data_IF_965729707207
#
_entry.id   IF_965729707207
#
_cell.length_a   1.000
_cell.length_b   1.000
_cell.length_c   1.000
_cell.angle_alpha   90.00
_cell.angle_beta   90.00
_cell.angle_gamma   90.00
#
_symmetry.space_group_name_H-M   'P 1'
#
loop_
_entity.id
_entity.type
_entity.pdbx_description
1 polymer ?
#
# COMPACT_ATOMS: atom_id res chain seq x y z
N UNK A 1 -22.94 6.51 2.35
CA UNK A 1 -22.29 5.19 3.05
C UNK A 1 -21.03 5.79 4.28
N UNK A 2 -22.04 5.15 5.04
CA UNK A 2 -20.85 5.67 6.89
C UNK A 2 -20.09 4.04 7.07
N UNK A 3 -18.71 4.55 7.21
CA UNK A 3 -17.70 4.31 7.66
C UNK A 3 -17.51 3.90 8.97
N UNK A 4 -17.43 2.58 9.82
CA UNK A 4 -16.94 2.41 11.20
C UNK A 4 -15.49 2.12 10.83
N UNK A 5 -14.15 3.09 11.42
CA UNK A 5 -12.64 2.70 11.45
C UNK A 5 -12.25 1.87 12.17
N UNK A 6 -11.67 0.80 12.49
CA UNK A 6 -10.68 0.54 13.73
C UNK A 6 -9.39 -0.14 13.03
N UNK A 7 -8.20 0.13 13.66
CA UNK A 7 -6.72 0.17 13.30
C UNK A 7 -6.27 -0.06 14.27
N UNK A 8 -5.52 -0.66 13.94
CA UNK A 8 -4.21 -1.13 15.09
C UNK A 8 -3.07 -1.19 14.37
N UNK A 9 -1.85 -0.41 14.80
CA UNK A 9 -0.30 -0.94 14.70
C UNK A 9 0.51 -1.32 15.76
N UNK A 10 1.24 -2.55 15.97
CA UNK A 10 2.07 -3.29 16.42
C UNK A 10 4.03 -3.66 16.23
N UNK A 11 5.00 -2.83 17.00
CA UNK A 11 6.29 -2.87 16.79
C UNK A 11 6.71 -4.41 16.91
N UNK A 12 5.78 -5.33 17.71
CA UNK A 12 6.15 -7.07 17.20
C UNK A 12 7.36 -7.40 18.36
N UNK A 13 7.65 -7.89 18.80
CA UNK A 13 8.67 -8.60 19.36
C UNK A 13 10.07 -8.64 19.10
N UNK A 14 10.20 -8.19 17.94
CA UNK A 14 11.70 -8.26 17.13
C UNK A 14 12.22 -7.26 16.86
N UNK A 15 11.70 -6.45 16.94
CA UNK A 15 12.05 -5.20 16.31
C UNK A 15 12.34 -3.87 17.31
N UNK A 16 13.24 -3.15 17.14
CA UNK A 16 13.23 -1.78 17.96
C UNK A 16 12.05 -0.63 17.73
N UNK A 17 12.01 -0.67 16.19
CA UNK A 17 11.79 0.79 15.83
C UNK A 17 10.27 -0.59 14.95
N UNK A 18 9.00 0.59 15.26
CA UNK A 18 7.71 0.30 14.28
C UNK A 18 8.03 1.20 12.94
N UNK A 19 8.09 0.33 12.09
CA UNK A 19 8.55 0.42 10.45
C UNK A 19 7.35 0.58 9.79
N UNK A 20 6.46 0.24 10.35
CA UNK A 20 5.25 0.16 9.20
C UNK A 20 4.17 1.46 9.73
N UNK A 21 3.72 2.07 8.44
CA UNK A 21 3.03 3.45 8.70
C UNK A 21 0.98 3.03 8.00
N UNK A 22 0.38 4.02 8.67
CA UNK A 22 -0.53 3.89 8.19
C UNK A 22 -1.31 5.36 7.64
N UNK A 23 -2.40 5.46 7.16
CA UNK A 23 -3.46 6.25 7.14
C UNK A 23 -4.92 6.00 6.70
N UNK A 24 -5.52 6.56 7.25
CA UNK A 24 -7.29 6.48 6.87
C UNK A 24 -7.99 8.34 6.45
N UNK A 25 -8.24 8.62 5.56
CA UNK A 25 -8.77 9.97 5.36
C UNK A 25 -10.07 9.65 4.71
N UNK A 26 -10.66 10.37 5.08
CA UNK A 26 -12.43 10.89 5.03
C UNK A 26 -12.33 12.32 3.75
N UNK A 27 -13.00 12.48 3.02
CA UNK A 27 -13.56 13.51 2.14
C UNK A 27 -15.18 13.28 1.92
N UNK A 28 -15.25 14.76 2.46
CA UNK A 28 -17.41 14.97 2.26
C UNK A 28 -17.55 14.69 1.33
N UNK A 29 -18.40 14.32 0.49
CA UNK A 29 -18.95 15.02 -1.17
C UNK A 29 -20.29 15.20 -1.17
N UNK A 30 -20.97 15.83 -2.10
CA UNK A 30 -22.44 15.60 -2.29
C UNK A 30 -23.05 14.21 -2.25
N UNK A 31 -22.35 13.76 -3.03
CA UNK A 31 -22.66 12.02 -3.23
C UNK A 31 -22.31 10.86 -1.91
N UNK A 32 -21.77 11.53 -0.96
CA UNK A 32 -21.74 10.93 0.02
C UNK A 32 -19.83 10.81 0.93
N UNK A 33 -19.54 10.00 1.75
CA UNK A 33 -18.11 10.08 1.86
C UNK A 33 -17.24 9.19 0.94
N UNK A 34 -16.16 10.21 0.77
CA UNK A 34 -15.50 8.88 0.07
C UNK A 34 -13.80 8.82 0.95
N UNK A 35 -13.64 7.25 1.59
CA UNK A 35 -12.45 7.35 2.51
C UNK A 35 -11.40 6.50 1.13
N UNK A 36 -10.06 7.06 1.96
CA UNK A 36 -8.96 6.70 1.86
C UNK A 36 -8.22 5.74 2.69
N UNK A 37 -7.58 4.77 2.74
CA UNK A 37 -7.09 3.85 3.51
C UNK A 37 -5.76 3.42 2.73
N UNK A 38 -4.99 3.16 3.56
CA UNK A 38 -3.32 2.66 3.31
C UNK A 38 -2.09 2.23 4.31
N UNK A 39 -1.68 1.55 3.89
CA UNK A 39 -0.62 0.74 5.22
C UNK A 39 0.44 0.77 4.42
N UNK A 40 2.00 1.00 4.66
CA UNK A 40 3.15 0.81 4.12
C UNK A 40 4.08 -0.17 5.15
N UNK A 41 4.57 -0.98 5.20
CA UNK A 41 5.45 -1.75 5.63
C UNK A 41 6.72 -1.30 5.51
N UNK A 42 7.07 -0.73 5.89
CA UNK A 42 9.08 -0.29 5.47
C UNK A 42 9.67 -1.30 6.23
N UNK A 43 11.07 -1.48 5.02
CA UNK A 43 11.89 -2.01 5.22
C UNK A 43 13.16 -1.68 5.21
N UNK A 44 14.47 -1.62 6.06
CA UNK A 44 15.66 -1.09 6.05
C UNK A 44 16.35 -1.79 7.31
N UNK A 45 16.50 -2.80 7.27
CA UNK A 45 17.79 -3.16 8.03
C UNK A 45 17.75 -2.78 9.37
N UNK A 46 18.87 -2.28 10.24
CA UNK A 46 19.07 -1.91 10.49
C UNK A 46 18.36 -0.62 11.37
N UNK A 47 18.11 0.44 9.74
CA UNK A 47 17.79 1.85 9.75
C UNK A 47 17.03 2.30 8.76
N UNK A 48 15.71 2.82 8.88
CA UNK A 48 14.77 3.80 8.87
C UNK A 48 14.19 3.33 7.58
N UNK A 49 13.46 2.10 7.69
CA UNK A 49 12.71 1.34 7.02
C UNK A 49 10.90 2.85 7.03
N UNK A 50 10.98 2.91 8.57
CA UNK A 50 9.62 4.28 9.12
C UNK A 50 10.00 5.42 8.33
N UNK A 51 10.90 6.32 7.88
CA UNK A 51 11.05 6.85 6.72
C UNK A 51 11.03 6.71 5.28
N UNK A 52 10.85 5.58 4.97
CA UNK A 52 10.15 5.14 3.76
C UNK A 52 8.73 5.72 3.44
N UNK A 53 8.24 4.48 4.50
CA UNK A 53 7.25 4.31 4.62
C UNK A 53 5.90 5.81 5.19
N UNK A 54 6.71 6.44 6.49
CA UNK A 54 6.27 7.42 6.31
C UNK A 54 6.13 8.83 4.73
N UNK A 55 7.08 8.99 4.49
CA UNK A 55 6.94 9.48 3.12
C UNK A 55 6.03 9.23 2.47
N UNK A 56 6.54 8.17 2.30
CA UNK A 56 4.82 8.04 1.29
C UNK A 56 3.52 8.10 1.86
N UNK A 57 3.21 7.37 3.09
CA UNK A 57 1.71 8.10 3.72
C UNK A 57 1.74 9.48 3.53
N UNK A 58 3.07 10.35 4.06
CA UNK A 58 2.60 12.06 3.87
C UNK A 58 2.28 12.26 2.41
N UNK A 59 2.83 11.53 1.50
CA UNK A 59 3.06 11.59 -0.17
C UNK A 59 1.48 12.06 -0.43
N UNK A 60 0.55 10.64 -0.46
CA UNK A 60 -0.23 10.12 -1.07
C UNK A 60 -1.78 10.78 0.33
N UNK A 61 -1.33 11.35 0.87
CA UNK A 61 -2.45 11.86 2.59
C UNK A 61 -2.51 13.18 1.67
N UNK A 62 -1.31 13.99 1.67
CA UNK A 62 -1.35 15.41 0.68
C UNK A 62 -2.12 15.74 -0.35
N UNK A 63 -1.63 14.18 -1.59
CA UNK A 63 -2.27 14.25 -2.63
C UNK A 63 -4.06 14.17 -2.45
N UNK A 64 -4.18 13.26 -1.66
CA UNK A 64 -5.70 13.17 -1.61
C UNK A 64 -6.54 14.53 -0.98
N UNK A 65 -5.97 15.28 -0.24
CA UNK A 65 -6.27 16.55 0.46
C UNK A 65 -6.31 17.69 -0.55
N UNK A 66 -5.24 17.80 -1.53
CA UNK A 66 -5.38 18.90 -2.30
C UNK A 66 -5.64 18.46 -4.05
N UNK A 67 -5.62 17.65 -4.41
CA UNK A 67 -5.40 17.26 -6.12
C UNK A 67 -6.64 16.19 -6.15
N UNK A 68 -7.08 15.01 -5.20
CA UNK A 68 -8.30 14.31 -5.38
C UNK A 68 -9.35 15.16 -5.45
N UNK A 69 -9.28 16.21 -4.63
CA UNK A 69 -11.27 16.63 -4.60
C UNK A 69 -11.49 17.25 -6.56
N UNK A 70 -9.94 18.28 -7.04
CA UNK A 70 -10.01 18.69 -8.57
C UNK A 70 -10.36 17.09 -9.11
N UNK A 71 -9.95 15.80 -9.08
CA UNK A 71 -10.27 14.55 -10.21
C UNK A 71 -11.57 14.33 -9.50
N UNK A 72 -12.18 14.53 -8.75
CA UNK A 72 -13.34 13.63 -8.07
C UNK A 72 -14.57 14.69 -8.74
N UNK A 73 -14.14 15.80 -9.23
CA UNK A 73 -15.29 17.03 -9.73
C UNK A 73 -15.13 16.78 -11.24
N UNK A 74 -14.28 15.95 -12.05
CA UNK A 74 -13.97 15.85 -13.37
C UNK A 74 -14.15 14.67 -13.81
N UNK A 75 -15.06 13.60 -12.78
CA UNK A 75 -15.90 12.15 -13.24
C UNK A 75 -14.81 10.93 -13.85
N UNK A 76 -13.34 11.43 -14.19
CA UNK A 76 -12.81 10.30 -14.98
C UNK A 76 -11.67 9.76 -13.74
N UNK A 77 -12.56 9.15 -12.77
CA UNK A 77 -11.96 8.74 -12.03
C UNK A 77 -10.61 7.95 -11.57
N UNK A 78 -10.91 6.94 -12.07
CA UNK A 78 -10.00 5.14 -12.12
C UNK A 78 -9.00 5.65 -13.34
N UNK A 79 -8.84 6.33 -14.54
CA UNK A 79 -8.00 6.92 -15.78
C UNK A 79 -6.67 7.91 -14.70
N UNK A 80 -7.35 9.08 -13.69
CA UNK A 80 -6.88 10.04 -14.05
C UNK A 80 -6.33 9.40 -12.47
N UNK A 81 -6.89 8.68 -11.38
CA UNK A 81 -5.90 8.03 -10.37
C UNK A 81 -4.98 7.52 -10.61
N UNK A 82 -5.37 6.33 -11.52
CA UNK A 82 -4.39 5.01 -11.94
C UNK A 82 -2.97 5.80 -12.63
N UNK A 83 -2.93 7.24 -13.46
CA UNK A 83 -2.39 7.66 -14.11
C UNK A 83 -1.15 8.50 -12.59
N UNK A 84 -1.85 9.00 -12.10
CA UNK A 84 -1.29 10.00 -10.90
C UNK A 84 -0.51 9.26 -10.14
N UNK A 85 -0.90 8.19 -9.70
CA UNK A 85 -0.36 7.01 -8.65
C UNK A 85 0.87 6.35 -9.37
N UNK A 86 0.65 6.02 -10.36
CA UNK A 86 1.98 5.67 -11.12
C UNK A 86 3.01 6.57 -11.28
N UNK A 87 2.60 7.67 -11.43
CA UNK A 87 3.86 8.83 -11.43
C UNK A 87 3.87 9.26 -9.91
N UNK A 88 3.74 9.18 -8.86
CA UNK A 88 3.68 9.16 -7.70
C UNK A 88 4.46 8.06 -7.55
N UNK A 89 4.32 6.84 -7.34
CA UNK A 89 4.97 6.03 -7.56
C UNK A 89 5.98 5.86 -7.27
N UNK A 90 6.48 6.08 -8.98
CA UNK A 90 7.94 6.34 -9.65
C UNK A 90 8.64 7.50 -9.10
N UNK A 91 8.03 8.41 -8.51
CA UNK A 91 8.54 9.54 -8.05
C UNK A 91 9.46 9.39 -7.01
N UNK A 92 8.24 8.67 -5.96
CA UNK A 92 8.74 8.15 -4.39
C UNK A 92 9.97 7.03 -4.47
N UNK A 93 9.60 6.21 -5.32
CA UNK A 93 10.65 5.38 -5.85
C UNK A 93 12.17 5.53 -5.81
N UNK A 94 12.25 6.46 -6.82
CA UNK A 94 13.28 7.57 -7.23
C UNK A 94 13.78 8.28 -6.18
N UNK A 95 13.35 8.86 -5.29
CA UNK A 95 13.50 9.97 -4.36
C UNK A 95 13.71 8.86 -3.13
N UNK A 96 13.73 7.87 -2.76
CA UNK A 96 13.93 6.88 -1.32
C UNK A 96 14.90 5.91 -1.59
N UNK A 97 15.07 5.61 -3.57
CA UNK A 97 16.38 4.95 -3.71
C UNK A 97 17.43 6.04 -3.63
N UNK A 98 17.29 7.56 -4.17
CA UNK A 98 18.41 8.45 -4.23
C UNK A 98 19.27 8.72 -2.49
N UNK A 99 17.94 8.98 -1.63
CA UNK A 99 18.30 8.95 -0.18
C UNK A 99 19.30 7.76 0.19
N UNK A 100 19.15 6.44 -0.03
CA UNK A 100 19.64 5.66 0.28
C UNK A 100 20.91 5.22 -0.19
N UNK A 101 21.22 5.23 -1.42
CA UNK A 101 22.13 5.95 -2.05
C UNK A 101 23.09 6.95 -1.31
N UNK A 102 23.11 7.98 -1.25
CA UNK A 102 23.65 9.23 -0.49
C UNK A 102 23.86 8.86 1.02
N UNK A 103 23.19 7.89 1.42
CA UNK A 103 23.71 7.74 3.15
C UNK A 103 24.37 6.62 3.32
N UNK A 104 24.82 5.18 2.12
CA UNK A 104 24.95 4.10 2.03
C UNK A 104 23.92 3.02 2.81
N UNK A 105 22.74 3.24 2.74
CA UNK A 105 21.83 2.70 3.54
C UNK A 105 20.92 1.86 2.15
N UNK A 106 20.44 1.20 3.05
CA UNK A 106 19.26 0.13 2.26
C UNK A 106 17.80 0.16 3.11
N UNK A 107 16.90 1.01 2.20
CA UNK A 107 15.52 1.23 2.73
C UNK A 107 14.92 1.04 1.48
N UNK A 108 12.93 1.01 1.80
CA UNK A 108 12.15 1.04 1.08
C UNK A 108 10.73 0.69 1.71
N UNK A 109 9.73 0.55 1.33
CA UNK A 109 8.59 0.21 1.78
C UNK A 109 7.81 -0.28 0.88
N UNK A 110 6.77 -1.36 1.59
CA UNK A 110 5.14 -1.82 0.39
C UNK A 110 4.85 -0.48 0.32
N UNK A 111 3.30 -0.59 -0.48
CA UNK A 111 2.44 0.46 -0.44
C UNK A 111 1.12 -0.41 -0.84
N UNK A 112 -0.12 -0.49 -0.07
CA UNK A 112 -1.39 -0.81 -0.51
C UNK A 112 -2.15 0.58 -0.23
N UNK A 113 -3.01 0.63 -0.76
CA UNK A 113 -3.74 1.83 -0.94
C UNK A 113 -4.94 1.54 -1.74
N UNK A 114 -6.07 1.75 -0.99
CA UNK A 114 -7.61 1.51 -1.64
C UNK A 114 -8.71 2.86 -1.14
N UNK A 115 -9.15 3.31 -1.71
CA UNK A 115 -10.19 4.51 -1.98
C UNK A 115 -11.57 3.60 -2.47
N UNK A 116 -11.91 4.16 -1.30
CA UNK A 116 -13.71 3.83 -1.67
C UNK A 116 -14.95 4.96 -1.67
N UNK A 117 -15.52 4.69 -3.05
CA UNK A 117 -16.17 5.79 -3.46
C UNK A 117 -17.57 5.87 -2.92
N UNK A 118 -18.67 6.76 -2.91
CA UNK A 118 -19.65 6.60 -2.09
C UNK A 118 -20.74 6.03 -3.09
N UNK A 119 -20.70 5.41 -3.86
CA UNK A 119 -21.66 4.55 -4.51
C UNK A 119 -20.93 3.06 -5.03
N UNK A 120 -20.11 2.69 -3.62
CA UNK A 120 -19.41 1.42 -3.80
C UNK A 120 -18.52 0.83 -4.13
N UNK A 121 -18.23 1.62 -5.51
CA UNK A 121 -16.74 1.57 -6.20
C UNK A 121 -15.52 1.70 -5.52
N UNK A 122 -14.45 0.99 -5.49
CA UNK A 122 -13.13 0.98 -5.06
C UNK A 122 -12.43 0.74 -6.05
N UNK A 123 -10.91 1.74 -5.68
CA UNK A 123 -9.77 1.76 -6.75
C UNK A 123 -8.73 1.24 -5.93
N UNK A 124 -7.90 0.81 -6.27
CA UNK A 124 -6.34 0.13 -5.60
C UNK A 124 -5.42 0.32 -6.19
N UNK A 125 -4.12 0.74 -5.38
CA UNK A 125 -3.06 0.52 -6.08
C UNK A 125 -2.01 -0.60 -5.20
N UNK A 126 -0.99 -1.66 -5.49
CA UNK A 126 -0.43 -2.50 -4.43
C UNK A 126 0.54 -2.83 -4.96
N UNK A 127 1.75 -2.27 -4.35
CA UNK A 127 3.08 -2.66 -4.41
C UNK A 127 3.57 -3.76 -3.09
N UNK A 128 4.18 -4.60 -3.17
CA UNK A 128 4.77 -5.55 -1.91
C UNK A 128 3.84 -6.96 -1.72
N UNK A 129 3.96 -7.13 -0.32
CA UNK A 129 2.77 -8.26 0.18
C UNK A 129 1.78 -7.71 1.24
N UNK A 130 2.11 -6.21 1.50
CA UNK A 130 0.76 -6.50 2.48
C UNK A 130 -0.61 -6.47 1.73
N UNK A 131 -1.79 -6.42 2.23
CA UNK A 131 -2.62 -6.95 1.58
C UNK A 131 -4.21 -6.84 2.44
N UNK A 132 -5.20 -6.22 1.34
CA UNK A 132 -6.36 -6.19 1.53
C UNK A 132 -7.18 -7.48 1.29
N UNK A 133 -7.85 -7.19 2.55
CA UNK A 133 -9.31 -8.86 2.23
C UNK A 133 -10.68 -7.73 2.20
N UNK A 134 -11.54 -8.56 1.42
CA UNK A 134 -13.11 -7.78 1.55
C UNK A 134 -13.89 -9.45 2.46
N UNK A 135 -14.74 -8.90 3.63
CA UNK A 135 -14.97 -9.87 4.27
C UNK A 135 -16.48 -9.67 4.31
N UNK A 136 -17.56 -10.90 3.67
CA UNK A 136 -18.56 -10.86 3.78
C UNK A 136 -19.05 -11.90 4.94
N UNK A 137 -20.59 -12.31 5.08
CA UNK A 137 -21.36 -12.85 5.68
C UNK A 137 -20.96 -14.28 5.22
N UNK A 138 -20.69 -14.40 4.04
CA UNK A 138 -20.27 -16.09 3.09
C UNK A 138 -18.95 -15.91 2.68
N UNK A 139 -17.93 -15.10 3.32
CA UNK A 139 -16.77 -15.01 1.75
C UNK A 139 -15.74 -14.64 2.13
N UNK A 140 -14.61 -15.06 2.28
CA UNK A 140 -13.24 -13.96 2.32
C UNK A 140 -12.24 -13.96 1.08
N UNK A 141 -12.33 -12.69 0.88
CA UNK A 141 -11.91 -12.53 -0.87
C UNK A 141 -9.98 -11.92 -0.67
N UNK A 142 -9.06 -11.89 -1.40
CA UNK A 142 -8.23 -11.62 -1.34
C UNK A 142 -8.18 -10.37 -2.12
N UNK A 143 -8.13 -8.90 -2.13
CA UNK A 143 -8.18 -8.22 -3.26
C UNK A 143 -7.06 -7.74 -4.06
N UNK A 144 -5.71 -8.36 -3.37
CA UNK A 144 -4.56 -8.36 -3.80
C UNK A 144 -3.49 -9.66 -3.60
N UNK A 145 -2.81 -9.66 -4.33
CA UNK A 145 -1.68 -10.87 -4.93
C UNK A 145 -0.31 -10.20 -4.31
N UNK A 146 0.17 -10.78 -3.88
CA UNK A 146 1.21 -10.74 -3.21
C UNK A 146 2.50 -10.81 -4.24
N UNK A 147 3.57 -9.89 -4.50
CA UNK A 147 4.78 -9.31 -5.17
C UNK A 147 5.77 -9.57 -4.51
N UNK A 148 5.66 -11.27 -4.11
CA UNK A 148 7.20 -12.15 -3.74
C UNK A 148 7.53 -13.10 -4.85
N UNK A 149 8.93 -13.52 -4.53
CA UNK A 149 9.69 -14.49 -5.03
C UNK A 149 9.04 -15.71 -5.63
N UNK A 150 8.53 -16.53 -4.50
CA UNK A 150 7.73 -17.09 -4.25
C UNK A 150 6.35 -17.13 -5.02
N UNK A 151 5.36 -15.88 -4.44
CA UNK A 151 4.44 -15.89 -5.18
C UNK A 151 4.71 -15.83 -6.73
N UNK A 152 5.36 -15.02 -7.37
CA UNK A 152 5.51 -15.16 -8.72
C UNK A 152 5.97 -16.80 -9.32
N UNK A 153 6.77 -17.81 -8.86
CA UNK A 153 6.91 -19.14 -9.03
C UNK A 153 6.10 -19.75 -9.11
N UNK A 154 5.01 -19.51 -7.52
CA UNK A 154 3.87 -20.75 -7.75
C UNK A 154 2.81 -20.11 -8.95
N UNK A 155 2.65 -18.76 -8.96
CA UNK A 155 1.66 -18.25 -10.51
C UNK A 155 2.51 -19.07 -11.71
N UNK A 156 3.99 -18.96 -12.17
CA UNK A 156 4.96 -19.81 -13.20
C UNK A 156 4.32 -21.53 -12.63
N UNK A 157 3.79 -21.99 -11.87
CA UNK A 157 3.66 -23.28 -11.50
C UNK A 157 4.80 -24.22 -11.39
N UNK A 158 6.25 -23.27 -10.37
CA UNK A 158 7.25 -23.90 -10.29
C UNK A 158 7.08 -23.98 -8.69
N UNK A 159 6.86 -23.87 -7.96
CA UNK A 159 6.64 -24.26 -6.39
C UNK A 159 4.70 -24.26 -6.40
N UNK A 160 4.23 -25.36 -6.03
CA UNK A 160 3.18 -25.28 -5.26
C UNK A 160 2.51 -24.03 -3.71
N UNK A 161 1.08 -23.90 -3.33
CA UNK A 161 1.28 -22.91 -2.79
C UNK A 161 2.20 -23.28 -0.88
N UNK A 162 1.52 -24.51 -0.95
CA UNK A 162 2.26 -25.14 0.27
C UNK A 162 3.79 -25.35 0.65
N UNK A 163 4.73 -25.42 -0.76
CA UNK A 163 6.17 -25.15 -0.76
C UNK A 163 6.38 -23.64 -0.45
N UNK A 164 5.94 -22.39 -1.24
CA UNK A 164 5.93 -21.14 -1.14
C UNK A 164 6.28 -20.56 0.31
N UNK A 165 5.12 -21.36 0.88
CA UNK A 165 4.87 -20.51 2.95
C UNK A 165 6.09 -21.11 3.38
N UNK A 166 6.61 -22.33 3.26
CA UNK A 166 7.76 -22.40 3.87
C UNK A 166 9.12 -22.33 2.81
N UNK A 167 9.17 -22.20 1.68
CA UNK A 167 9.95 -21.78 0.87
C UNK A 167 11.16 -20.27 2.12
N UNK A 168 12.37 -20.74 2.46
CA UNK A 168 13.15 -19.45 3.16
C UNK A 168 13.38 -18.32 2.39
N UNK A 169 12.69 -18.08 1.02
CA UNK A 169 12.60 -16.68 -0.08
C UNK A 169 11.31 -16.09 0.26
N UNK A 170 10.57 -16.58 0.94
CA UNK A 170 9.09 -15.76 0.71
C UNK A 170 8.88 -14.75 1.22
N UNK A 171 9.55 -14.37 2.13
CA UNK A 171 9.64 -12.38 2.31
C UNK A 171 10.79 -11.81 1.52
N UNK A 172 11.18 -12.52 0.30
CA UNK A 172 11.79 -12.16 -0.60
C UNK A 172 11.22 -10.84 -1.84
N UNK A 173 10.79 -9.71 -1.72
CA UNK A 173 9.98 -8.91 -2.83
C UNK A 173 10.62 -9.03 -3.86
N UNK A 174 9.74 -9.18 -4.43
CA UNK A 174 10.07 -8.40 -6.45
C UNK A 174 10.45 -6.77 -6.55
N UNK A 175 9.59 -5.83 -6.09
CA UNK A 175 9.96 -4.42 -5.63
C UNK A 175 9.11 -3.89 -4.90
N UNK A 176 9.99 -2.87 -4.19
CA UNK A 176 9.39 -2.31 -3.26
C UNK A 176 10.34 -1.12 -3.10
#
# INVERSE_FOLDING_TARGET
>A
MEFKIGWHSDIGMRKSTNQDSLAIVEMQTPDGTVLMAMICDGMGGLEKGELASATIIHTFTKWFEQEFPKIYQNGELDSEIGYQWRRMIKSLNQTIAQYGQDRHIHLGSTITIIIFLPNGHYIIAHVGDTRIYRITDFDIQALTEDQTVVAEEVRKGKLTPQQADVDPRRNILLQC
#
